data_IF_537464762763
#
_entry.id   IF_537464762763
#
_cell.length_a   1.000
_cell.length_b   1.000
_cell.length_c   1.000
_cell.angle_alpha   90.00
_cell.angle_beta   90.00
_cell.angle_gamma   90.00
#
_symmetry.space_group_name_H-M   'P 1'
#
loop_
_entity.id
_entity.type
_entity.pdbx_description
1 polymer ?
#
# COMPACT_ATOMS: atom_id res chain seq x y z
N UNK A 1 -7.56 -14.49 -1.47
CA UNK A 1 -8.10 -14.87 -2.75
C UNK A 1 -7.31 -16.12 -3.34
N UNK A 2 -7.82 -17.41 -3.54
CA UNK A 2 -6.88 -18.54 -4.31
C UNK A 2 -6.24 -17.95 -5.30
N UNK A 3 -5.47 -18.06 -5.34
CA UNK A 3 -4.28 -18.10 -6.65
C UNK A 3 -4.24 -19.26 -7.88
N UNK A 4 -5.25 -20.12 -7.52
CA UNK A 4 -5.41 -20.97 -8.78
C UNK A 4 -6.89 -20.56 -9.62
N UNK A 5 -7.37 -19.48 -8.97
CA UNK A 5 -8.98 -18.94 -9.53
C UNK A 5 -8.17 -18.49 -11.37
N UNK A 6 -8.62 -18.83 -12.55
CA UNK A 6 -8.60 -19.04 -13.79
C UNK A 6 -8.79 -17.78 -14.03
N UNK A 7 -10.36 -17.13 -13.72
CA UNK A 7 -10.89 -15.88 -13.97
C UNK A 7 -11.29 -14.73 -12.39
N UNK A 8 -9.97 -14.34 -12.11
CA UNK A 8 -10.06 -13.34 -10.78
C UNK A 8 -11.42 -12.54 -11.02
N UNK A 9 -11.34 -12.08 -12.15
CA UNK A 9 -12.51 -10.45 -12.18
C UNK A 9 -14.01 -10.97 -12.26
N UNK A 10 -14.23 -12.56 -12.87
CA UNK A 10 -15.95 -12.91 -12.93
C UNK A 10 -15.82 -13.05 -11.18
N UNK A 11 -15.22 -13.98 -10.76
CA UNK A 11 -14.93 -14.12 -9.02
C UNK A 11 -15.48 -13.19 -8.17
N UNK A 12 -14.44 -11.59 -8.50
CA UNK A 12 -14.43 -10.45 -7.55
C UNK A 12 -16.22 -9.77 -7.97
N UNK A 13 -16.65 -9.89 -9.23
CA UNK A 13 -17.90 -9.28 -9.50
C UNK A 13 -19.13 -9.71 -8.72
N UNK A 14 -18.88 -11.02 -8.98
CA UNK A 14 -19.87 -12.30 -8.53
C UNK A 14 -20.33 -11.63 -6.94
N UNK A 15 -18.83 -11.27 -6.48
CA UNK A 15 -18.79 -11.48 -4.97
C UNK A 15 -19.11 -10.33 -4.11
N UNK A 16 -19.55 -9.03 -4.78
CA UNK A 16 -19.94 -7.64 -4.91
C UNK A 16 -19.58 -7.06 -3.92
N UNK A 17 -18.26 -7.22 -3.70
CA UNK A 17 -17.16 -6.24 -2.84
C UNK A 17 -17.39 -4.61 -2.67
N UNK A 18 -17.05 -4.62 -1.80
CA UNK A 18 -16.87 -2.70 -1.71
C UNK A 18 -15.44 -2.51 -1.69
N UNK A 19 -14.42 -3.20 -1.30
CA UNK A 19 -12.65 -2.98 -0.96
C UNK A 19 -11.95 -3.91 -1.12
N UNK A 20 -10.64 -3.62 -1.73
CA UNK A 20 -9.87 -4.86 -1.57
C UNK A 20 -8.72 -4.30 -0.75
N UNK A 21 -8.09 -5.63 -0.50
CA UNK A 21 -6.62 -5.43 0.81
C UNK A 21 -5.94 -6.17 0.09
N UNK A 22 -4.63 -5.79 -0.53
CA UNK A 22 -3.61 -6.84 -0.70
C UNK A 22 -2.39 -6.77 0.16
N UNK A 23 -2.71 -7.84 1.39
CA UNK A 23 -2.01 -8.12 2.12
C UNK A 23 -0.12 -8.08 2.08
N UNK A 24 0.80 -8.20 3.54
CA UNK A 24 1.98 -8.58 3.33
C UNK A 24 2.19 -9.80 2.56
N UNK A 25 3.37 -10.17 2.72
CA UNK A 25 3.90 -11.49 2.51
C UNK A 25 5.57 -11.73 2.17
N UNK A 26 5.58 -12.79 1.71
CA UNK A 26 6.96 -12.85 0.45
C UNK A 26 7.83 -11.95 -0.56
N UNK A 27 8.56 -11.90 -1.32
CA UNK A 27 8.86 -10.58 -2.50
C UNK A 27 7.80 -10.81 -3.13
N UNK A 28 7.79 -9.96 -4.40
CA UNK A 28 7.24 -10.16 -5.91
C UNK A 28 7.98 -11.20 -6.59
N UNK A 29 7.65 -11.93 -7.11
CA UNK A 29 8.41 -12.52 -7.88
C UNK A 29 8.57 -14.12 -7.50
N UNK A 30 8.41 -13.99 -6.15
CA UNK A 30 8.75 -15.89 -5.68
C UNK A 30 7.83 -16.88 -5.57
N UNK A 31 6.47 -16.05 -5.69
CA UNK A 31 5.18 -16.86 -6.39
C UNK A 31 4.32 -15.75 -7.19
N UNK A 32 4.51 -16.40 -8.43
CA UNK A 32 4.10 -16.19 -9.82
C UNK A 32 2.81 -16.22 -9.99
N UNK A 33 1.96 -17.07 -9.21
CA UNK A 33 0.27 -17.33 -9.36
C UNK A 33 -0.13 -16.67 -8.61
N UNK A 34 0.44 -15.72 -6.98
CA UNK A 34 0.16 -15.05 -6.53
C UNK A 34 0.61 -13.65 -7.21
N UNK A 35 1.37 -13.19 -7.55
CA UNK A 35 1.63 -11.73 -8.35
C UNK A 35 0.31 -11.85 -9.45
N UNK A 36 0.12 -12.95 -10.28
CA UNK A 36 -0.56 -12.56 -11.17
C UNK A 36 -2.55 -12.52 -10.83
N UNK A 37 -2.54 -13.07 -9.64
CA UNK A 37 -3.55 -12.95 -9.32
C UNK A 37 -3.86 -11.49 -8.43
N UNK A 38 -2.83 -10.72 -7.66
CA UNK A 38 -3.03 -9.41 -6.88
C UNK A 38 -3.01 -8.57 -8.32
N UNK A 39 -2.16 -9.08 -9.29
CA UNK A 39 -1.98 -7.60 -10.72
C UNK A 39 -4.07 -7.77 -11.02
N UNK A 40 -4.63 -9.31 -11.08
CA UNK A 40 -5.67 -9.21 -11.42
C UNK A 40 -6.52 -8.33 -10.86
N UNK A 41 -6.36 -8.65 -9.48
CA UNK A 41 -7.42 -7.80 -8.39
C UNK A 41 -7.07 -6.47 -8.32
N UNK A 42 -5.73 -5.78 -8.88
CA UNK A 42 -5.70 -3.98 -8.55
C UNK A 42 -6.16 -3.66 -9.93
N UNK A 43 -5.92 -4.41 -11.18
CA UNK A 43 -6.59 -4.07 -12.50
C UNK A 43 -8.35 -4.03 -12.30
N UNK A 44 -9.10 -5.26 -11.75
CA UNK A 44 -10.58 -5.01 -11.24
C UNK A 44 -10.70 -3.74 -10.67
N UNK A 45 -10.01 -3.37 -9.18
CA UNK A 45 -10.24 -2.65 -8.36
C UNK A 45 -10.12 -1.08 -9.77
N UNK A 46 -9.43 -1.23 -10.23
CA UNK A 46 -9.06 0.53 -10.96
C UNK A 46 -10.20 0.26 -11.80
N UNK A 47 -10.50 -0.43 -12.96
CA UNK A 47 -11.62 -0.38 -13.57
C UNK A 47 -12.92 -0.30 -12.77
N UNK A 48 -13.12 -0.79 -11.94
CA UNK A 48 -14.63 -0.26 -11.49
C UNK A 48 -14.11 0.17 -10.35
N UNK A 49 -13.17 1.63 -10.25
CA UNK A 49 -13.45 2.60 -8.84
C UNK A 49 -13.64 1.90 -7.80
N UNK A 50 -13.28 0.38 -7.38
CA UNK A 50 -13.40 0.00 -5.83
C UNK A 50 -12.23 0.43 -4.88
N UNK A 51 -12.18 1.13 -3.76
CA UNK A 51 -11.05 0.93 -3.18
C UNK A 51 -9.97 -0.15 -2.95
N UNK A 52 -8.56 0.58 -2.94
CA UNK A 52 -7.55 -0.85 -2.64
C UNK A 52 -6.94 -0.19 -1.76
N UNK A 53 -6.17 -1.51 -0.70
CA UNK A 53 -5.21 -0.71 0.33
C UNK A 53 -4.28 -2.06 -0.67
N UNK A 54 -3.08 -1.26 -0.62
CA UNK A 54 -1.87 -2.47 -0.38
C UNK A 54 -1.06 -2.37 0.81
N UNK A 55 -0.96 -3.26 1.93
CA UNK A 55 0.23 -3.16 2.99
C UNK A 55 1.32 -4.33 2.54
N UNK A 56 2.47 -3.55 3.26
CA UNK A 56 3.97 -4.06 2.49
C UNK A 56 4.48 -4.27 1.46
N UNK A 57 4.08 -5.91 0.92
CA UNK A 57 3.89 -6.42 -0.11
C UNK A 57 2.88 -5.78 -1.27
N UNK A 58 1.80 -5.91 -0.55
CA UNK A 58 0.91 -5.01 -1.40
C UNK A 58 1.05 -3.26 -2.12
N UNK A 59 1.65 -2.89 -1.04
CA UNK A 59 2.14 -1.47 -1.58
C UNK A 59 2.88 -2.04 -2.39
N UNK A 60 4.35 -3.17 -2.38
CA UNK A 60 5.09 -2.76 -3.86
C UNK A 60 4.33 -3.78 -4.89
N UNK A 61 3.15 -4.36 -5.39
CA UNK A 61 2.93 -4.94 -6.34
C UNK A 61 1.91 -3.15 -6.95
N UNK A 62 1.12 -3.01 -5.94
CA UNK A 62 1.10 -1.35 -6.43
C UNK A 62 1.99 -0.53 -7.08
N UNK A 63 2.90 -0.29 -6.58
CA UNK A 63 4.17 0.89 -7.10
C UNK A 63 4.71 -0.02 -8.32
N UNK A 64 4.78 -1.79 -8.63
CA UNK A 64 5.74 -2.21 -9.69
C UNK A 64 4.24 -2.23 -10.98
N UNK A 65 3.05 -2.14 -10.52
CA UNK A 65 1.93 -2.26 -11.69
C UNK A 65 2.16 -0.76 -12.28
N UNK A 66 2.40 0.53 -11.42
CA UNK A 66 2.58 1.55 -12.13
C UNK A 66 4.00 1.92 -12.59
N UNK A 67 4.73 0.89 -12.28
CA UNK A 67 6.26 0.99 -13.25
C UNK A 67 6.95 1.48 -12.52
N UNK A 68 6.90 2.00 -11.42
CA UNK A 68 7.87 1.58 -10.27
C UNK A 68 8.65 0.68 -10.06
N UNK A 69 9.98 0.79 -9.38
CA UNK A 69 11.14 -0.15 -9.10
C UNK A 69 11.20 -0.54 -7.26
N UNK A 70 11.30 -1.57 -7.13
CA UNK A 70 11.82 -1.31 -5.39
C UNK A 70 12.83 -1.70 -5.10
N UNK A 71 13.96 -1.28 -4.21
CA UNK A 71 15.07 -1.43 -4.21
C UNK A 71 15.67 -2.53 -3.20
N UNK A 72 16.46 -3.24 -2.61
CA UNK A 72 16.36 -4.18 -1.10
C UNK A 72 17.41 -3.20 -0.33
N UNK A 73 16.75 -2.69 0.71
CA UNK A 73 17.91 -2.68 2.18
C UNK A 73 19.11 -3.77 2.49
N UNK A 74 20.26 -3.20 2.24
CA UNK A 74 21.16 -4.16 2.72
C UNK A 74 21.47 -3.86 4.34
N UNK A 75 20.48 -3.65 4.85
CA UNK A 75 20.71 -3.33 6.22
C UNK A 75 19.26 -3.81 7.14
N UNK A 76 19.43 -3.49 8.23
CA UNK A 76 18.23 -3.85 9.20
C UNK A 76 17.48 -2.87 9.76
N UNK A 77 17.56 -1.25 8.83
CA UNK A 77 17.10 -0.41 9.21
C UNK A 77 15.28 -0.45 9.26
N UNK A 78 15.02 -1.16 8.85
CA UNK A 78 13.49 -1.38 8.87
C UNK A 78 12.97 -2.81 9.33
N UNK A 79 13.52 -3.35 10.13
CA UNK A 79 12.99 -4.95 10.33
C UNK A 79 12.89 -4.95 11.95
N UNK A 80 11.82 -5.15 12.57
CA UNK A 80 11.41 -5.54 13.87
C UNK A 80 11.81 -4.02 14.71
N UNK A 81 11.37 -3.03 13.81
CA UNK A 81 11.40 -1.72 14.74
C UNK A 81 10.49 -0.86 14.55
N UNK A 82 10.34 0.50 15.27
CA UNK A 82 9.53 1.26 15.07
C UNK A 82 10.41 2.61 14.47
N UNK A 83 9.57 3.56 13.06
CA UNK A 83 10.09 4.48 13.44
C UNK A 83 9.33 5.44 13.10
N UNK A 84 10.18 6.79 12.53
CA UNK A 84 8.71 8.71 12.59
C UNK A 84 9.00 8.48 11.33
N UNK A 85 7.32 8.11 10.82
CA UNK A 85 6.92 9.38 9.20
C UNK A 85 6.46 10.43 9.61
N UNK A 86 6.95 11.16 8.27
CA UNK A 86 6.37 12.46 8.08
C UNK A 86 5.21 12.63 7.33
N UNK A 87 4.12 13.10 7.83
CA UNK A 87 3.09 12.80 6.99
C UNK A 87 2.78 14.11 6.22
N UNK A 88 3.18 14.04 4.59
CA UNK A 88 3.23 15.65 3.97
C UNK A 88 1.90 15.63 3.09
N UNK A 89 0.80 14.78 3.25
CA UNK A 89 -0.44 15.34 2.10
C UNK A 89 -0.93 15.76 2.99
N UNK A 90 -1.82 17.25 3.09
CA UNK A 90 -2.79 17.93 3.78
C UNK A 90 -4.44 17.91 4.35
N UNK A 91 -4.64 17.03 3.59
CA UNK A 91 -5.77 16.00 3.65
C UNK A 91 -5.07 14.75 4.84
N UNK A 92 -4.40 13.65 4.27
CA UNK A 92 -4.00 12.92 5.72
C UNK A 92 -3.92 13.73 6.83
N UNK A 93 -2.69 14.33 6.81
CA UNK A 93 -2.33 15.12 8.38
C UNK A 93 -3.44 16.04 8.61
N UNK A 94 -4.42 16.44 8.45
CA UNK A 94 -5.86 16.46 8.92
C UNK A 94 -6.54 15.87 9.10
N UNK A 95 -6.92 14.74 8.84
CA UNK A 95 -7.93 13.53 9.17
C UNK A 95 -7.29 12.87 10.61
N UNK A 96 -5.76 12.78 10.34
CA UNK A 96 -5.17 12.16 11.13
C UNK A 96 -4.83 12.76 12.45
N UNK A 97 -4.88 14.37 12.35
CA UNK A 97 -4.66 15.66 13.51
C UNK A 97 -3.35 15.45 13.77
N UNK A 98 -2.18 14.92 12.87
CA UNK A 98 -1.15 14.81 13.19
C UNK A 98 -0.04 15.09 11.67
N UNK A 99 1.24 15.51 11.68
CA UNK A 99 1.64 16.09 10.50
C UNK A 99 3.18 14.84 11.08
N UNK A 100 2.98 13.77 11.99
CA UNK A 100 3.80 12.62 11.94
C UNK A 100 3.28 11.23 12.52
N UNK A 101 4.10 9.85 12.58
CA UNK A 101 3.44 9.15 12.99
C UNK A 101 4.50 8.07 13.14
N UNK A 102 4.43 7.47 14.47
CA UNK A 102 5.41 6.33 14.99
C UNK A 102 4.85 5.34 14.04
N UNK A 103 5.05 4.27 13.25
CA UNK A 103 5.12 3.01 12.54
C UNK A 103 6.08 2.10 12.58
N UNK A 104 5.16 0.48 12.73
CA UNK A 104 6.28 -0.55 12.93
C UNK A 104 6.72 -0.97 11.23
N UNK A 105 7.59 -1.50 11.42
CA UNK A 105 8.72 -1.65 9.77
C UNK A 105 9.11 -3.48 10.28
N UNK A 106 8.41 -4.29 9.04
CA UNK A 106 9.32 -5.49 9.04
C UNK A 106 9.68 -5.71 7.36
N UNK A 107 10.29 -4.81 6.75
CA UNK A 107 10.60 -4.87 5.44
C UNK A 107 11.86 -4.46 4.92
N UNK A 108 12.38 -5.79 4.48
CA UNK A 108 14.03 -5.28 3.37
C UNK A 108 13.53 -4.06 2.64
N UNK A 109 12.21 -4.32 1.93
CA UNK A 109 12.13 -3.79 0.38
C UNK A 109 11.98 -2.36 0.57
N UNK A 110 12.43 -1.13 -0.18
CA UNK A 110 12.50 -0.08 -0.23
C UNK A 110 11.57 0.71 -1.33
N UNK A 111 10.91 1.82 -0.90
CA UNK A 111 10.36 2.68 -2.34
C UNK A 111 10.82 3.97 -2.24
N UNK A 112 11.68 4.51 -3.27
CA UNK A 112 11.79 6.05 -2.90
C UNK A 112 11.37 6.75 -3.98
N UNK A 113 11.30 7.98 -4.30
CA UNK A 113 10.64 9.28 -4.67
C UNK A 113 11.39 8.48 -6.26
N UNK A 114 12.57 8.05 -6.52
CA UNK A 114 13.10 7.80 -8.19
C UNK A 114 12.69 6.86 -8.31
N UNK A 115 12.41 5.93 -7.43
CA UNK A 115 11.69 4.63 -7.88
C UNK A 115 10.36 4.20 -7.45
N UNK A 116 9.70 5.56 -7.69
CA UNK A 116 7.73 5.43 -7.43
C UNK A 116 7.55 5.14 -8.54
N UNK A 117 6.19 4.61 -8.80
CA UNK A 117 5.37 4.37 -10.05
C UNK A 117 4.70 5.93 -10.52
N UNK A 118 4.15 5.68 -11.57
CA UNK A 118 3.81 7.21 -12.15
C UNK A 118 2.67 7.36 -11.37
N UNK A 119 1.87 8.35 -10.95
CA UNK A 119 0.66 9.03 -10.45
C UNK A 119 0.23 8.44 -9.24
N UNK A 120 1.51 8.35 -8.31
CA UNK A 120 1.52 7.88 -7.12
C UNK A 120 2.28 9.06 -6.26
N UNK A 121 1.31 9.55 -5.37
CA UNK A 121 2.00 10.73 -4.77
C UNK A 121 2.19 10.30 -3.37
N UNK A 122 3.71 10.46 -2.61
CA UNK A 122 3.98 9.83 -1.62
C UNK A 122 3.11 10.59 -0.11
N UNK A 123 2.58 10.06 0.48
CA UNK A 123 2.41 10.96 1.46
C UNK A 123 3.01 10.83 2.96
N UNK A 124 3.77 9.55 3.10
CA UNK A 124 4.74 9.64 3.98
C UNK A 124 5.65 9.16 3.91
N UNK A 125 6.80 9.38 4.82
CA UNK A 125 8.11 9.33 4.13
C UNK A 125 9.31 9.67 5.55
N UNK A 126 10.11 7.98 5.79
CA UNK A 126 10.61 8.61 6.95
C UNK A 126 12.10 9.59 6.65
N UNK A 127 12.16 10.34 7.68
CA UNK A 127 13.19 11.27 7.80
C UNK A 127 14.60 10.92 7.79
N UNK A 128 14.74 9.59 8.41
CA UNK A 128 15.70 8.48 8.63
C UNK A 128 16.56 8.42 7.13
N UNK A 129 16.22 7.85 6.48
CA UNK A 129 16.84 7.79 5.05
C UNK A 129 16.19 8.40 3.42
N UNK A 130 14.84 8.66 4.07
CA UNK A 130 13.91 8.98 2.64
C UNK A 130 13.17 7.85 2.10
N UNK A 131 13.06 7.08 2.55
CA UNK A 131 12.32 5.57 1.83
C UNK A 131 10.64 6.55 1.83
N UNK A 132 9.89 5.89 1.11
CA UNK A 132 8.29 6.44 1.18
C UNK A 132 7.83 5.00 2.00
N UNK A 133 7.03 5.50 2.90
CA UNK A 133 6.13 4.40 3.97
C UNK A 133 5.04 4.34 4.02
N UNK A 134 4.04 5.18 2.58
CA UNK A 134 2.67 5.57 1.92
C UNK A 134 3.16 6.53 1.18
N UNK A 135 1.71 5.91 -0.06
CA UNK A 135 1.08 6.62 -1.10
C UNK A 135 0.39 6.63 -1.08
N UNK A 136 -0.37 7.45 -2.69
CA UNK A 136 -2.00 7.40 -2.93
C UNK A 136 -1.54 7.46 -4.41
N UNK A 137 -2.81 6.89 -4.94
CA UNK A 137 -2.44 7.69 -6.47
C UNK A 137 -3.86 8.67 -6.78
N UNK A 138 -3.14 9.34 -7.59
CA UNK A 138 -3.55 10.98 -7.85
C UNK A 138 -5.14 11.15 -7.71
N UNK A 139 -5.70 9.95 -9.20
CA UNK A 139 -6.97 10.05 -9.23
C UNK A 139 -8.14 8.72 -8.51
N UNK A 140 -7.47 7.66 -8.34
CA UNK A 140 -7.73 6.55 -8.16
C UNK A 140 -7.81 6.02 -6.69
N UNK A 141 -8.99 5.64 -6.20
CA UNK A 141 -9.17 5.20 -4.91
C UNK A 141 -8.07 4.01 -4.46
N UNK A 142 -6.68 4.08 -4.90
CA UNK A 142 -5.83 2.77 -4.48
C UNK A 142 -4.48 3.70 -2.68
N UNK A 143 -4.15 3.24 -2.05
CA UNK A 143 -3.50 3.48 -1.20
C UNK A 143 -2.45 2.16 -1.14
N UNK A 144 -1.23 2.87 -0.42
CA UNK A 144 0.00 1.84 -0.60
C UNK A 144 0.41 1.98 0.90
N UNK A 145 0.15 1.55 1.97
CA UNK A 145 0.96 1.55 3.50
C UNK A 145 1.73 0.28 3.54
N UNK A 146 3.68 0.48 3.76
CA UNK A 146 4.70 -0.07 4.05
C UNK A 146 4.72 -0.81 5.16
N UNK A 147 4.13 -0.12 6.28
CA UNK A 147 4.09 -0.50 7.88
C UNK A 147 2.59 -1.98 7.76
N UNK A 148 2.87 -1.99 9.05
CA UNK A 148 1.94 -3.03 9.20
C UNK A 148 0.80 -2.53 10.01
N UNK A 149 -0.32 -1.47 9.68
CA UNK A 149 -1.23 -1.09 10.14
C UNK A 149 -2.08 -2.53 10.90
N UNK A 150 -2.00 -3.34 10.72
CA UNK A 150 -3.07 -5.24 11.11
C UNK A 150 -2.05 -5.20 12.54
N UNK A 151 -0.91 -5.05 12.85
CA UNK A 151 -0.25 -5.49 13.94
C UNK A 151 -0.59 -4.83 15.15
N UNK A 152 -0.56 -3.61 14.83
CA UNK A 152 -0.84 -2.71 15.98
C UNK A 152 -2.45 -1.54 15.78
N UNK A 153 -2.55 -2.16 16.82
CA UNK A 153 -4.08 -1.51 16.86
C UNK A 153 -4.13 0.23 17.66
N UNK A 154 -3.98 1.38 16.33
CA UNK A 154 -4.17 2.61 16.92
C UNK A 154 -4.89 3.47 16.14
N UNK A 155 -5.45 4.75 16.98
CA UNK A 155 -6.71 5.55 15.92
C UNK A 155 -6.44 6.09 14.68
N UNK A 156 -4.74 6.38 14.42
CA UNK A 156 -4.24 6.66 13.23
C UNK A 156 -4.30 5.59 11.92
N UNK A 157 -3.98 4.37 12.12
CA UNK A 157 -4.23 3.78 11.48
C UNK A 157 -5.01 2.93 11.11
N UNK A 158 -6.81 3.12 11.94
CA UNK A 158 -7.82 2.70 11.79
C UNK A 158 -8.78 4.00 10.86
N UNK A 159 -8.00 4.94 10.70
CA UNK A 159 -8.52 6.64 10.25
C UNK A 159 -7.82 5.83 8.79
N UNK A 160 -6.65 5.97 8.68
CA UNK A 160 -6.18 5.15 7.16
C UNK A 160 -6.64 4.47 6.75
N UNK A 161 -7.05 3.62 6.91
CA UNK A 161 -7.73 2.12 6.23
C UNK A 161 -9.25 2.61 6.07
N UNK A 162 -10.20 3.42 6.87
CA UNK A 162 -11.30 3.92 6.74
C UNK A 162 -11.35 5.19 5.47
N UNK A 163 -10.40 6.07 5.42
CA UNK A 163 -10.29 7.03 4.38
C UNK A 163 -10.46 6.35 3.39
N UNK A 164 -9.18 5.50 3.25
CA UNK A 164 -9.43 4.73 1.45
C UNK A 164 -10.57 4.09 1.42
N UNK A 165 -11.44 3.55 2.14
CA UNK A 165 -12.62 2.19 2.22
C UNK A 165 -14.16 3.22 1.65
N UNK A 166 -13.50 3.90 2.75
CA UNK A 166 -14.77 5.26 2.53
C UNK A 166 -14.88 6.00 1.48
N UNK A 167 -13.83 6.24 0.60
CA UNK A 167 -13.54 7.15 -0.69
C UNK A 167 -13.44 8.55 -0.24
N UNK A 168 -13.18 8.92 1.21
CA UNK A 168 -12.96 10.26 1.61
C UNK A 168 -11.50 10.74 1.12
N UNK A 169 -10.54 9.99 0.18
CA UNK A 169 -9.62 10.41 -0.50
C UNK A 169 -9.87 10.61 -1.93
N UNK A 170 -10.34 11.93 -1.69
CA UNK A 170 -10.47 12.86 -3.41
C UNK A 170 -9.87 14.64 -3.01
#
# INVERSE_FOLDING_TARGET
>A
MPNTLSDVASFLHDMKIDGIVLSGGDNIGDTPERDKTETSMLEFAINNKIPLVGICRGMQVINDYFGGKIEQSTNNAHVGKHHLVSISNKKLSTLLHTASMQVNSYHYNLIRTNTLGKNLEPFAVTQNDGTIEGFVHNTMPVMGIMWHPEREQNTSNQLLIKAILQSNIK
#
